data_IF_242914194328
#
_entry.id   IF_242914194328
#
_cell.length_a   1.000
_cell.length_b   1.000
_cell.length_c   1.000
_cell.angle_alpha   90.00
_cell.angle_beta   90.00
_cell.angle_gamma   90.00
#
_symmetry.space_group_name_H-M   'P 1'
#
loop_
_entity.id
_entity.type
_entity.pdbx_description
1 polymer ?
#
# COMPACT_ATOMS: atom_id res chain seq x y z
N UNK A 1 -59.50 17.32 12.06
CA UNK A 1 -58.51 17.05 10.67
C UNK A 1 -57.78 17.99 10.94
N UNK A 2 -57.40 18.97 11.59
CA UNK A 2 -56.27 20.49 11.30
C UNK A 2 -55.26 19.51 12.10
N UNK A 3 -54.73 18.82 12.92
CA UNK A 3 -53.29 18.51 13.38
C UNK A 3 -52.21 17.91 12.08
N UNK A 4 -53.31 16.81 11.49
CA UNK A 4 -52.43 16.22 10.47
C UNK A 4 -51.68 16.92 9.18
N UNK A 5 -52.46 17.95 8.77
CA UNK A 5 -52.10 18.73 7.83
C UNK A 5 -50.72 19.75 8.41
N UNK A 6 -50.55 19.87 9.86
CA UNK A 6 -49.30 20.52 10.05
C UNK A 6 -48.21 19.80 10.19
N UNK A 7 -48.45 18.54 10.29
CA UNK A 7 -47.24 17.15 10.43
C UNK A 7 -46.85 17.35 9.19
N UNK A 8 -47.46 17.11 8.30
CA UNK A 8 -47.03 16.68 6.81
C UNK A 8 -46.70 18.22 5.92
N UNK A 9 -47.12 19.60 6.36
CA UNK A 9 -46.17 20.95 5.69
C UNK A 9 -44.79 21.01 6.09
N UNK A 10 -44.03 20.55 8.04
CA UNK A 10 -43.43 20.38 8.61
C UNK A 10 -42.20 19.75 7.84
N UNK A 11 -42.92 18.22 7.93
CA UNK A 11 -42.46 17.25 6.82
C UNK A 11 -41.50 17.75 5.53
N UNK A 12 -42.33 18.17 5.04
CA UNK A 12 -42.35 18.74 3.55
C UNK A 12 -40.73 19.74 3.48
N UNK A 13 -40.70 20.74 4.33
CA UNK A 13 -39.75 21.67 4.49
C UNK A 13 -38.65 21.11 5.15
N UNK A 14 -38.43 19.97 6.16
CA UNK A 14 -37.58 19.67 6.37
C UNK A 14 -36.78 18.90 4.98
N UNK A 15 -37.29 18.40 4.49
CA UNK A 15 -37.11 17.92 3.50
C UNK A 15 -36.58 18.34 1.73
N UNK A 16 -37.19 19.66 2.01
CA UNK A 16 -36.75 20.46 1.30
C UNK A 16 -34.89 21.35 1.54
N UNK A 17 -35.18 21.43 3.10
CA UNK A 17 -34.16 22.07 3.20
C UNK A 17 -33.04 20.67 3.50
N UNK A 18 -33.53 19.61 3.69
CA UNK A 18 -32.37 18.49 3.52
C UNK A 18 -31.74 18.84 2.29
N UNK A 19 -32.51 18.82 1.47
CA UNK A 19 -32.33 18.90 -0.50
C UNK A 19 -31.35 20.05 -0.72
N UNK A 20 -31.72 21.25 -0.11
CA UNK A 20 -31.20 22.34 -0.26
C UNK A 20 -29.47 22.34 -0.27
N UNK A 21 -29.66 21.23 1.18
CA UNK A 21 -28.12 21.32 2.14
C UNK A 21 -27.11 20.33 0.98
N UNK A 22 -27.87 19.52 0.61
CA UNK A 22 -27.25 18.48 -0.47
C UNK A 22 -26.87 19.15 -1.19
N UNK A 23 -27.66 19.87 -2.12
CA UNK A 23 -27.25 20.86 -3.30
C UNK A 23 -26.34 21.33 -3.17
N UNK A 24 -26.15 22.35 -1.84
CA UNK A 24 -25.16 23.19 -1.55
C UNK A 24 -23.65 22.28 -1.05
N UNK A 25 -23.94 21.26 -0.84
CA UNK A 25 -22.71 20.34 -0.71
C UNK A 25 -22.22 19.77 -1.94
N UNK A 26 -22.61 19.75 -3.04
CA UNK A 26 -22.34 19.52 -4.64
C UNK A 26 -21.79 20.55 -5.41
N UNK A 27 -22.10 21.56 -5.57
CA UNK A 27 -21.45 23.06 -6.03
C UNK A 27 -20.16 23.03 -6.12
N UNK A 28 -19.04 22.43 -5.45
CA UNK A 28 -17.96 22.92 -5.14
C UNK A 28 -17.01 22.01 -6.46
N UNK A 29 -17.74 21.08 -7.27
CA UNK A 29 -17.00 20.56 -8.17
C UNK A 29 -17.14 20.86 -9.48
N UNK A 30 -18.19 21.69 -9.70
CA UNK A 30 -18.23 22.25 -10.90
C UNK A 30 -17.53 23.22 -11.87
N UNK A 31 -16.13 22.75 -11.88
CA UNK A 31 -15.09 23.32 -13.21
C UNK A 31 -15.42 22.67 -14.44
N UNK A 32 -15.07 23.63 -15.43
CA UNK A 32 -14.75 22.95 -16.68
C UNK A 32 -13.88 21.86 -16.93
N UNK A 33 -14.02 21.03 -17.73
CA UNK A 33 -13.29 20.04 -17.59
C UNK A 33 -11.66 20.16 -18.09
N UNK A 34 -10.92 20.30 -16.88
CA UNK A 34 -9.92 19.84 -17.11
C UNK A 34 -8.59 19.49 -17.84
N UNK A 35 -8.33 20.13 -18.96
CA UNK A 35 -7.45 18.89 -19.81
C UNK A 35 -6.39 18.30 -18.95
N UNK A 36 -5.77 16.86 -19.30
CA UNK A 36 -5.14 15.94 -18.42
C UNK A 36 -3.00 16.68 -18.35
N UNK A 37 -2.72 16.70 -17.36
CA UNK A 37 -1.67 17.51 -16.31
C UNK A 37 -0.58 16.50 -17.45
N UNK A 38 0.23 17.48 -18.24
CA UNK A 38 1.34 16.99 -18.83
C UNK A 38 2.24 16.30 -17.73
N UNK A 39 3.19 15.44 -18.86
CA UNK A 39 4.19 14.80 -18.03
C UNK A 39 5.11 15.33 -17.33
N UNK A 40 5.37 16.38 -18.09
CA UNK A 40 7.04 16.94 -17.71
C UNK A 40 6.51 17.94 -16.08
N UNK A 41 5.23 18.68 -16.08
CA UNK A 41 4.91 19.22 -14.60
C UNK A 41 4.43 18.27 -13.83
N UNK A 42 3.94 17.45 -14.06
CA UNK A 42 3.55 16.40 -12.69
C UNK A 42 4.76 15.53 -12.09
N UNK A 43 5.86 15.40 -13.20
CA UNK A 43 7.52 14.68 -12.73
C UNK A 43 7.90 15.72 -11.28
N UNK A 44 7.87 17.52 -12.16
CA UNK A 44 8.49 18.18 -11.61
C UNK A 44 7.67 18.49 -10.12
N UNK A 45 6.40 18.92 -10.00
CA UNK A 45 5.68 18.97 -8.71
C UNK A 45 6.11 17.63 -8.09
N UNK A 46 6.10 16.59 -8.57
CA UNK A 46 6.56 15.39 -7.88
C UNK A 46 7.66 15.11 -7.11
N UNK A 47 8.17 16.13 -7.63
CA UNK A 47 10.00 16.03 -7.06
C UNK A 47 9.87 16.98 -5.59
N UNK A 48 9.19 17.55 -5.60
CA UNK A 48 9.13 18.37 -4.31
C UNK A 48 8.24 18.08 -3.54
N UNK A 49 7.28 17.22 -3.98
CA UNK A 49 6.88 16.40 -2.44
C UNK A 49 7.59 15.28 -2.27
N UNK A 50 7.67 14.34 -2.78
CA UNK A 50 9.07 13.85 -2.21
C UNK A 50 10.49 13.79 -1.20
N UNK A 51 10.65 14.89 -2.08
CA UNK A 51 11.57 16.18 -0.66
C UNK A 51 10.44 15.96 0.94
N UNK A 52 9.45 16.68 0.57
CA UNK A 52 8.78 16.52 2.17
C UNK A 52 7.99 15.52 2.25
N UNK A 53 8.32 14.25 1.60
CA UNK A 53 8.07 12.75 1.94
C UNK A 53 9.41 12.61 2.92
N UNK A 54 10.62 12.51 2.53
CA UNK A 54 11.90 12.47 3.36
C UNK A 54 11.78 13.31 4.23
N UNK A 55 11.44 14.77 4.50
CA UNK A 55 11.30 15.37 5.82
C UNK A 55 10.42 14.58 6.66
N UNK A 56 9.03 13.98 6.27
CA UNK A 56 8.15 13.64 6.99
C UNK A 56 8.64 12.39 7.62
N UNK A 57 9.34 11.59 6.59
CA UNK A 57 9.97 10.20 6.87
C UNK A 57 11.06 10.33 8.96
N UNK A 58 11.87 11.47 8.37
CA UNK A 58 12.96 11.93 9.57
C UNK A 58 12.25 12.27 10.77
N UNK A 59 11.38 13.20 10.27
CA UNK A 59 10.31 13.74 11.65
C UNK A 59 9.67 12.61 11.81
N UNK A 60 9.18 11.23 11.50
CA UNK A 60 8.47 10.24 12.10
C UNK A 60 9.21 9.30 12.75
N UNK A 61 10.81 9.24 12.16
CA UNK A 61 11.58 8.55 12.91
C UNK A 61 11.83 9.25 14.50
N UNK A 62 11.90 10.55 14.25
CA UNK A 62 12.56 11.27 15.27
C UNK A 62 11.69 11.61 16.93
N UNK A 63 10.18 11.33 15.92
CA UNK A 63 8.92 12.06 16.72
C UNK A 63 8.75 10.52 17.78
N UNK A 64 8.57 9.79 17.00
CA UNK A 64 8.34 8.27 17.24
C UNK A 64 6.85 7.80 16.90
N UNK A 65 5.99 9.03 16.04
CA UNK A 65 4.70 9.16 15.54
C UNK A 65 4.32 7.80 14.69
N UNK A 66 3.02 7.73 14.48
CA UNK A 66 2.73 6.30 14.43
C UNK A 66 1.30 6.84 13.25
N UNK A 67 1.37 6.59 11.98
CA UNK A 67 0.85 6.85 11.09
C UNK A 67 0.65 5.62 10.11
N UNK A 68 -1.10 5.74 9.89
CA UNK A 68 -1.65 4.29 9.62
C UNK A 68 -2.58 5.06 7.79
N UNK A 69 -2.26 4.49 6.92
CA UNK A 69 -3.30 5.36 5.43
C UNK A 69 -3.91 4.02 5.26
N UNK A 70 -5.19 4.02 5.02
CA UNK A 70 -5.91 3.61 4.26
C UNK A 70 -6.40 4.02 3.32
N UNK A 71 -5.81 3.27 1.43
CA UNK A 71 -6.56 3.72 0.10
C UNK A 71 -7.44 2.52 -0.33
N UNK A 72 -8.46 3.29 -0.39
CA UNK A 72 -9.85 2.14 -0.98
C UNK A 72 -10.36 3.13 -2.17
N UNK A 73 -11.33 2.65 -2.78
CA UNK A 73 -11.92 3.57 -3.83
C UNK A 73 -12.24 2.47 -5.09
N UNK A 74 -12.65 2.56 -6.07
CA UNK A 74 -13.25 1.69 -7.21
C UNK A 74 -11.81 0.67 -7.97
N UNK A 75 -12.36 -0.44 -8.13
CA UNK A 75 -11.02 -1.18 -9.19
C UNK A 75 -10.94 -0.14 -10.43
N UNK A 76 -9.70 -0.06 -10.76
CA UNK A 76 -9.05 0.80 -11.71
C UNK A 76 -8.75 2.25 -11.09
N UNK A 77 -9.20 2.78 -9.75
CA UNK A 77 -9.19 4.71 -9.68
C UNK A 77 -7.78 4.57 -9.35
N UNK A 78 -6.73 3.45 -9.23
CA UNK A 78 -5.42 3.57 -9.26
C UNK A 78 -4.48 3.62 -7.81
N UNK A 79 -5.59 3.45 -6.77
CA UNK A 79 -4.57 3.02 -5.31
C UNK A 79 -3.07 2.76 -5.33
N UNK A 80 -2.43 1.98 -5.45
CA UNK A 80 -1.56 1.51 -5.92
C UNK A 80 -0.50 2.25 -6.50
N UNK A 81 -1.19 3.43 -7.31
CA UNK A 81 -0.33 3.80 -8.26
C UNK A 81 0.01 5.49 -7.58
N UNK A 82 -0.73 5.88 -6.79
CA UNK A 82 -0.60 6.59 -5.17
C UNK A 82 0.58 6.18 -4.10
N UNK A 83 0.47 4.82 -3.73
CA UNK A 83 1.11 4.35 -2.70
C UNK A 83 2.69 4.26 -3.47
N UNK A 84 2.48 3.65 -4.68
CA UNK A 84 3.82 3.57 -4.89
C UNK A 84 4.99 5.27 -5.63
N UNK A 85 4.45 5.96 -5.75
CA UNK A 85 4.25 7.50 -5.70
C UNK A 85 5.15 7.89 -4.21
N UNK A 86 4.30 7.51 -2.99
CA UNK A 86 4.41 7.75 -2.15
C UNK A 86 5.89 7.24 -1.27
N UNK A 87 5.73 5.80 -1.82
CA UNK A 87 7.10 5.10 -1.59
C UNK A 87 8.22 5.23 -2.60
N UNK A 88 8.34 6.12 -2.96
CA UNK A 88 9.33 5.85 -4.75
C UNK A 88 10.85 6.24 -3.81
N UNK A 89 10.63 7.28 -2.93
CA UNK A 89 12.08 8.13 -2.36
C UNK A 89 12.06 7.80 -1.13
N UNK A 90 11.14 7.01 -0.26
CA UNK A 90 11.85 6.69 1.38
C UNK A 90 11.82 5.41 1.66
N UNK A 91 12.38 5.34 2.69
CA UNK A 91 12.98 3.99 3.24
C UNK A 91 11.69 2.71 3.58
N UNK A 92 11.80 1.54 3.02
CA UNK A 92 10.94 0.63 3.21
C UNK A 92 11.31 0.11 4.64
N UNK A 93 11.95 0.62 5.42
CA UNK A 93 11.92 0.12 6.77
C UNK A 93 11.46 1.07 7.99
N UNK A 94 10.45 2.36 7.34
CA UNK A 94 9.83 3.61 7.88
C UNK A 94 8.30 3.46 7.00
N UNK A 95 8.10 3.34 5.87
CA UNK A 95 7.00 3.21 4.92
C UNK A 95 6.61 1.95 4.74
N UNK A 96 6.08 0.99 5.18
CA UNK A 96 5.19 -0.05 4.95
C UNK A 96 4.46 -0.37 3.84
N UNK A 97 3.90 -1.11 2.86
CA UNK A 97 3.24 -1.40 2.36
C UNK A 97 2.17 -2.38 2.93
N UNK A 98 0.70 -2.52 3.43
CA UNK A 98 0.20 -3.82 3.09
C UNK A 98 -1.01 -3.80 2.52
N UNK A 99 -0.67 -5.12 1.81
CA UNK A 99 -1.56 -5.48 0.51
C UNK A 99 -2.03 -7.00 0.51
N UNK A 100 -3.23 -7.43 1.83
CA UNK A 100 -3.79 -8.75 2.11
C UNK A 100 -4.37 -9.38 1.21
N UNK A 101 -3.85 -10.56 1.00
CA UNK A 101 -4.70 -11.52 0.06
C UNK A 101 -6.29 -11.76 0.56
N UNK A 102 -6.95 -12.95 -0.30
CA UNK A 102 -8.10 -13.57 0.25
C UNK A 102 -7.78 -13.97 1.86
N UNK A 103 -8.34 -14.16 2.80
CA UNK A 103 -8.36 -14.73 3.99
C UNK A 103 -8.31 -16.52 3.59
N UNK A 104 -7.28 -17.01 4.36
CA UNK A 104 -7.18 -18.08 4.94
C UNK A 104 -8.61 -18.72 5.74
N UNK A 105 -8.84 -19.85 5.55
CA UNK A 105 -9.63 -20.12 6.90
C UNK A 105 -9.90 -20.42 7.84
N UNK A 106 -8.80 -20.35 8.53
CA UNK A 106 -8.13 -19.81 9.66
C UNK A 106 -8.47 -17.94 9.88
N UNK A 107 -8.53 -17.44 9.30
CA UNK A 107 -8.40 -15.74 9.20
C UNK A 107 -10.28 -15.65 8.85
N UNK A 108 -10.67 -16.95 8.17
CA UNK A 108 -12.21 -16.38 8.00
C UNK A 108 -13.02 -16.63 9.61
N UNK A 109 -12.79 -17.90 10.26
CA UNK A 109 -12.83 -17.83 11.50
C UNK A 109 -13.06 -16.94 12.66
N UNK A 110 -11.63 -16.05 12.22
CA UNK A 110 -11.34 -15.04 13.64
C UNK A 110 -12.31 -13.58 13.41
N UNK A 111 -11.85 -13.21 14.43
CA UNK A 111 -12.54 -11.87 14.61
C UNK A 111 -12.28 -11.12 13.41
N UNK A 112 -13.12 -10.57 12.38
CA UNK A 112 -12.79 -9.55 11.06
C UNK A 112 -11.56 -8.87 11.39
N UNK A 113 -11.70 -7.97 12.19
CA UNK A 113 -10.73 -6.83 12.35
C UNK A 113 -8.54 -7.61 12.93
N UNK A 114 -8.94 -9.04 13.17
CA UNK A 114 -7.86 -9.68 13.61
C UNK A 114 -6.09 -9.98 13.17
N UNK A 115 -6.70 -10.00 11.16
CA UNK A 115 -5.70 -10.35 10.17
C UNK A 115 -5.12 -9.12 10.06
N UNK A 116 -5.87 -7.84 10.31
CA UNK A 116 -5.37 -6.08 9.93
C UNK A 116 -4.90 -5.89 11.14
N UNK A 117 -4.74 -6.05 12.40
CA UNK A 117 -4.04 -5.52 13.73
C UNK A 117 -3.10 -5.42 13.64
N UNK A 118 -2.29 -6.63 13.67
CA UNK A 118 -1.03 -6.98 13.82
C UNK A 118 -0.06 -6.23 12.15
N UNK A 119 -0.63 -5.65 11.90
CA UNK A 119 -0.18 -4.84 10.52
C UNK A 119 -0.17 -3.33 10.72
N UNK A 120 -0.72 -2.73 11.94
CA UNK A 120 -0.85 -1.38 12.38
C UNK A 120 0.62 -1.18 12.62
N UNK A 121 0.55 0.78 12.95
CA UNK A 121 2.51 1.24 13.00
C UNK A 121 2.86 0.97 14.46
N UNK A 122 4.15 0.49 14.50
CA UNK A 122 4.87 0.90 15.69
C UNK A 122 5.28 2.21 15.74
N UNK A 123 5.85 2.87 16.57
CA UNK A 123 7.03 4.32 16.90
C UNK A 123 7.60 4.30 16.04
N UNK A 124 7.36 5.47 15.20
CA UNK A 124 8.43 5.86 14.34
C UNK A 124 8.38 5.02 12.57
N UNK A 125 6.77 4.63 12.53
CA UNK A 125 6.45 3.42 11.13
C UNK A 125 5.37 4.20 10.89
N UNK A 126 5.32 4.47 9.25
CA UNK A 126 4.19 4.96 8.35
C UNK A 126 3.80 3.75 7.54
N UNK A 127 2.55 3.19 7.95
CA UNK A 127 1.98 1.94 7.33
C UNK A 127 1.01 2.81 6.36
N UNK A 128 1.14 2.19 4.73
CA UNK A 128 0.44 2.00 4.07
C UNK A 128 -0.70 0.89 3.64
N UNK A 129 -1.83 1.01 3.66
CA UNK A 129 -2.95 -0.28 2.95
C UNK A 129 -3.68 -0.09 1.68
N UNK A 130 -2.74 -0.92 0.80
CA UNK A 130 -3.68 -0.86 -0.31
C UNK A 130 -4.65 -2.27 -0.38
N UNK A 131 -5.99 -1.55 -0.30
CA UNK A 131 -7.46 -2.09 0.70
C UNK A 131 -6.90 -2.34 2.18
N UNK A 132 -7.83 -2.01 2.75
CA UNK A 132 -7.75 -2.62 4.04
C UNK A 132 -9.20 -3.42 4.84
N UNK A 133 -9.55 -3.43 6.41
CA UNK A 133 -10.96 -4.04 6.88
C UNK A 133 -12.00 -3.33 5.37
N UNK A 134 -11.96 -2.14 5.08
CA UNK A 134 -13.48 -1.92 4.29
C UNK A 134 -13.53 -2.54 3.04
N UNK A 135 -12.54 -3.72 2.69
CA UNK A 135 -12.63 -5.01 2.29
C UNK A 135 -14.20 -5.76 1.94
N UNK A 136 -15.07 -5.68 3.43
CA UNK A 136 -15.89 -6.00 4.17
C UNK A 136 -17.32 -5.55 3.70
N UNK A 137 -17.15 -3.54 3.92
CA UNK A 137 -17.76 -2.90 2.85
C UNK A 137 -18.27 -2.54 1.73
N UNK A 138 -16.87 -3.19 1.12
CA UNK A 138 -17.15 -3.23 -0.20
C UNK A 138 -17.20 -4.67 -1.40
N UNK A 139 -15.84 -5.42 -1.23
CA UNK A 139 -15.97 -6.19 -2.44
C UNK A 139 -16.58 -7.79 -1.71
N UNK A 140 -16.44 -8.05 -0.41
CA UNK A 140 -17.21 -8.85 0.09
C UNK A 140 -19.10 -8.51 -0.27
N UNK A 141 -19.45 -7.51 0.65
CA UNK A 141 -20.85 -7.13 0.24
C UNK A 141 -21.24 -7.29 -0.89
N UNK A 142 -20.80 -6.97 -1.73
CA UNK A 142 -20.93 -7.12 -3.51
C UNK A 142 -21.01 -8.57 -4.02
N UNK A 143 -20.16 -9.56 -3.75
CA UNK A 143 -19.82 -10.27 -4.68
C UNK A 143 -20.39 -11.69 -3.21
N UNK A 144 -20.91 -10.72 -1.91
CA UNK A 144 -21.63 -11.93 -1.14
C UNK A 144 -20.73 -13.02 -0.61
N UNK A 145 -19.31 -12.28 -0.22
CA UNK A 145 -18.40 -13.21 0.84
C UNK A 145 -18.32 -13.00 1.60
N UNK A 146 -19.45 -12.28 2.26
CA UNK A 146 -20.35 -12.06 3.83
C UNK A 146 -21.43 -11.48 3.86
N UNK A 147 -21.96 -12.13 4.95
CA UNK A 147 -23.49 -11.73 4.92
C UNK A 147 -24.09 -11.17 4.94
N UNK A 148 -25.22 -10.57 4.96
CA UNK A 148 -25.95 -9.18 5.14
C UNK A 148 -25.34 -8.89 7.05
N UNK A 149 -25.66 -9.50 7.85
CA UNK A 149 -25.46 -9.26 8.88
C UNK A 149 -24.21 -9.26 9.48
N UNK A 150 -23.06 -9.85 9.16
CA UNK A 150 -21.59 -9.59 9.07
C UNK A 150 -20.92 -8.40 8.42
N UNK A 151 -21.74 -7.44 8.17
CA UNK A 151 -21.40 -6.43 6.83
C UNK A 151 -22.16 -5.21 7.67
N UNK A 152 -23.49 -5.07 8.20
CA UNK A 152 -23.70 -4.56 9.45
C UNK A 152 -23.15 -4.15 10.72
N UNK A 153 -22.82 -5.10 11.13
CA UNK A 153 -22.12 -5.26 11.95
C UNK A 153 -20.40 -4.66 12.12
N UNK A 154 -19.84 -5.02 11.17
CA UNK A 154 -18.93 -4.50 10.32
C UNK A 154 -19.39 -2.81 10.38
N UNK A 155 -19.80 -2.80 9.83
CA UNK A 155 -20.44 -1.03 9.47
C UNK A 155 -20.29 -0.21 10.65
N UNK A 156 -21.43 -0.97 11.87
CA UNK A 156 -21.74 -0.20 12.57
C UNK A 156 -20.25 -0.52 14.21
N UNK A 157 -19.43 -1.50 14.17
CA UNK A 157 -17.84 -1.54 14.93
C UNK A 157 -17.32 -0.69 14.53
N UNK A 158 -17.00 -0.66 12.92
CA UNK A 158 -15.56 0.03 12.29
C UNK A 158 -15.76 1.49 13.74
N UNK A 159 -16.35 2.21 13.45
CA UNK A 159 -15.88 3.39 14.02
C UNK A 159 -15.26 3.13 15.66
N UNK A 160 -15.56 2.07 15.80
CA UNK A 160 -15.22 2.23 17.46
C UNK A 160 -13.66 1.48 17.70
N UNK A 161 -13.58 0.27 16.63
CA UNK A 161 -12.19 0.02 16.43
C UNK A 161 -11.03 1.24 16.13
N UNK A 162 -11.71 1.93 15.01
CA UNK A 162 -11.01 3.28 14.50
C UNK A 162 -10.46 3.86 15.49
N UNK A 163 -11.82 4.22 16.53
CA UNK A 163 -11.19 5.09 18.07
C UNK A 163 -10.49 4.96 18.93
N UNK A 164 -10.38 3.24 18.97
CA UNK A 164 -9.63 2.71 19.81
C UNK A 164 -8.10 2.74 19.24
N UNK A 165 -8.02 2.65 17.57
CA UNK A 165 -6.33 2.89 17.21
C UNK A 165 -6.07 4.21 17.06
N UNK A 166 -7.01 5.35 17.15
CA UNK A 166 -6.75 6.49 17.44
C UNK A 166 -6.26 6.53 18.30
N UNK A 167 -6.90 6.50 19.22
CA UNK A 167 -6.58 6.61 21.00
C UNK A 167 -5.36 6.42 21.40
N UNK A 168 -4.93 5.48 20.58
CA UNK A 168 -3.39 4.87 21.17
C UNK A 168 -2.44 5.01 20.43
N UNK A 169 -2.97 6.46 19.88
CA UNK A 169 -1.78 7.23 19.30
C UNK A 169 -0.93 7.23 17.48
N UNK A 170 -2.08 6.72 17.08
CA UNK A 170 -1.79 6.50 15.74
C UNK A 170 -2.53 7.71 15.07
N UNK A 171 -2.28 8.52 13.87
CA UNK A 171 -2.66 9.10 12.83
C UNK A 171 -3.48 7.97 11.86
N UNK A 172 -4.53 8.35 12.33
CA UNK A 172 -5.40 7.32 10.91
C UNK A 172 -5.73 8.27 9.81
N UNK A 173 -5.63 7.58 8.22
CA UNK A 173 -6.18 8.83 7.22
C UNK A 173 -7.00 7.46 6.24
N UNK A 174 -7.78 8.19 6.14
CA UNK A 174 -9.04 7.44 5.18
C UNK A 174 -9.07 7.83 3.76
N UNK A 175 -8.24 7.47 2.68
CA UNK A 175 -8.78 8.13 1.32
C UNK A 175 -9.74 7.18 0.50
N UNK A 176 -10.27 7.71 -0.12
CA UNK A 176 -11.04 6.85 -1.09
C UNK A 176 -11.11 7.73 -2.31
N UNK A 177 -10.28 6.92 -3.59
CA UNK A 177 -10.46 7.25 -5.37
C UNK A 177 -11.04 6.85 -5.73
N UNK A 178 -12.25 8.11 -6.02
CA UNK A 178 -13.46 8.24 -7.14
C UNK A 178 -12.48 8.06 -8.71
N UNK A 179 -13.41 7.19 -9.49
CA UNK A 179 -13.02 7.50 -11.04
C UNK A 179 -14.36 7.40 -11.43
N UNK A 180 -15.05 7.77 -12.76
CA UNK A 180 -16.10 7.57 -13.48
C UNK A 180 -16.37 6.62 -14.16
N UNK A 181 -17.93 6.08 -14.25
CA UNK A 181 -17.72 4.86 -15.22
C UNK A 181 -17.08 4.72 -16.84
N UNK A 182 -16.81 5.78 -17.77
CA UNK A 182 -16.33 5.87 -18.85
C UNK A 182 -14.80 5.63 -18.87
N UNK A 183 -13.76 6.03 -17.49
CA UNK A 183 -12.50 6.59 -17.10
C UNK A 183 -12.27 4.99 -16.76
N UNK A 184 -13.27 4.74 -15.75
CA UNK A 184 -13.06 3.26 -15.21
C UNK A 184 -12.97 2.26 -16.53
N UNK A 185 -14.20 2.33 -17.32
CA UNK A 185 -14.13 1.15 -18.85
C UNK A 185 -12.89 1.03 -19.42
N UNK A 186 -12.42 2.49 -19.76
CA UNK A 186 -11.27 3.09 -20.62
C UNK A 186 -10.17 2.16 -20.01
N UNK A 187 -9.83 2.18 -18.54
CA UNK A 187 -8.76 1.66 -17.71
C UNK A 187 -8.80 0.36 -17.62
N UNK A 188 -10.01 -0.22 -17.79
CA UNK A 188 -10.27 -1.69 -18.21
C UNK A 188 -9.65 -1.89 -19.37
N UNK A 189 -10.30 -1.63 -20.49
CA UNK A 189 -9.44 -1.80 -21.65
C UNK A 189 -7.70 -1.49 -22.12
N UNK A 190 -7.26 -0.30 -21.79
CA UNK A 190 -5.99 -0.27 -21.21
C UNK A 190 -4.94 -1.13 -20.07
N UNK A 191 -5.75 -2.02 -19.94
CA UNK A 191 -5.22 -3.01 -19.18
C UNK A 191 -5.00 -4.50 -19.61
N UNK A 192 -6.06 -4.72 -20.71
CA UNK A 192 -6.26 -5.67 -21.56
C UNK A 192 -5.44 -5.72 -22.36
N UNK A 193 -5.11 -4.48 -22.91
CA UNK A 193 -4.50 -4.28 -24.39
C UNK A 193 -2.44 -3.76 -24.13
N UNK A 194 -2.67 -4.08 -22.86
CA UNK A 194 -0.77 -3.94 -21.81
C UNK A 194 -0.69 -5.44 -21.60
N UNK A 195 0.36 -6.02 -21.63
CA UNK A 195 0.67 -7.25 -21.56
C UNK A 195 1.33 -6.89 -19.65
N UNK A 196 1.87 -5.67 -19.95
CA UNK A 196 2.49 -4.91 -18.56
C UNK A 196 1.72 -4.64 -17.47
N UNK A 197 0.35 -4.66 -17.69
CA UNK A 197 -0.65 -4.38 -16.93
C UNK A 197 -1.76 -5.47 -16.71
N UNK A 198 -1.56 -6.83 -17.44
CA UNK A 198 -2.47 -7.69 -17.84
C UNK A 198 -2.98 -8.67 -16.55
N UNK A 199 -1.72 -8.62 -15.65
CA UNK A 199 -1.87 -9.50 -14.50
C UNK A 199 -2.75 -8.88 -13.08
N UNK A 200 -3.20 -7.55 -13.50
CA UNK A 200 -3.70 -6.53 -12.74
C UNK A 200 -5.48 -6.87 -13.18
N UNK A 201 -5.70 -7.70 -13.93
CA UNK A 201 -7.21 -8.27 -14.31
C UNK A 201 -7.10 -9.51 -13.54
N UNK A 202 -8.54 -9.76 -12.94
CA UNK A 202 -9.20 -11.16 -12.44
C UNK A 202 -10.61 -11.24 -13.39
N UNK A 203 -11.36 -12.49 -13.14
CA UNK A 203 -12.28 -12.25 -13.86
C UNK A 203 -13.61 -12.01 -12.69
N UNK A 204 -13.06 -11.79 -11.57
CA UNK A 204 -13.97 -11.20 -10.46
C UNK A 204 -13.92 -9.18 -11.08
N UNK A 205 -12.96 -8.80 -11.42
CA UNK A 205 -12.52 -7.11 -11.78
C UNK A 205 -13.85 -6.77 -12.66
N UNK A 206 -13.95 -7.94 -13.80
CA UNK A 206 -14.80 -7.89 -14.74
C UNK A 206 -16.07 -7.91 -14.43
N UNK A 207 -16.11 -8.63 -13.77
CA UNK A 207 -17.61 -8.75 -12.74
C UNK A 207 -17.98 -7.62 -12.11
N UNK A 208 -17.20 -7.19 -11.74
CA UNK A 208 -17.20 -5.85 -10.39
C UNK A 208 -17.93 -4.63 -11.39
N UNK A 209 -17.01 -4.53 -12.68
CA UNK A 209 -17.82 -3.49 -13.77
C UNK A 209 -19.05 -3.48 -14.26
N UNK A 210 -19.70 -4.54 -13.60
CA UNK A 210 -21.53 -4.58 -14.96
C UNK A 210 -21.64 -4.39 -13.22
N UNK A 211 -21.62 -4.70 -11.82
CA UNK A 211 -22.00 -4.38 -10.37
C UNK A 211 -21.98 -3.29 -10.16
N UNK A 212 -21.60 -1.90 -10.82
CA UNK A 212 -21.33 -0.62 -10.79
C UNK A 212 -22.05 0.05 -9.49
N UNK A 213 -23.39 -0.32 -9.73
CA UNK A 213 -24.34 0.11 -8.79
C UNK A 213 -24.86 -0.24 -7.40
N UNK A 214 -23.85 -1.37 -7.43
CA UNK A 214 -23.72 -2.08 -6.42
C UNK A 214 -22.74 -2.02 -5.00
N UNK A 215 -21.82 -1.34 -5.61
CA UNK A 215 -20.32 -0.79 -5.10
C UNK A 215 -20.99 0.42 -4.73
N UNK A 216 -21.74 1.35 -5.61
CA UNK A 216 -21.94 2.84 -5.24
C UNK A 216 -22.79 2.63 -4.20
N UNK A 217 -24.17 1.76 -3.84
CA UNK A 217 -24.85 1.45 -2.74
C UNK A 217 -23.69 1.29 -1.56
N UNK A 218 -22.68 0.20 -1.81
CA UNK A 218 -21.96 -0.12 -0.63
C UNK A 218 -21.39 1.52 0.07
N UNK A 219 -20.41 1.62 -1.04
CA UNK A 219 -19.44 3.23 -0.52
C UNK A 219 -20.75 4.07 -0.24
N UNK A 220 -21.64 4.27 -0.36
CA UNK A 220 -22.66 5.32 0.51
C UNK A 220 -22.88 5.06 1.73
N UNK A 221 -23.37 3.57 2.05
CA UNK A 221 -23.42 3.19 3.43
C UNK A 221 -22.03 2.75 3.78
N UNK A 222 -21.27 2.89 3.40
CA UNK A 222 -19.88 2.91 4.08
C UNK A 222 -19.54 4.38 4.70
N UNK A 223 -19.66 5.05 3.64
CA UNK A 223 -19.36 6.89 4.30
C UNK A 223 -20.33 6.87 5.45
N UNK A 224 -22.01 6.66 5.09
CA UNK A 224 -22.84 7.22 6.13
C UNK A 224 -22.69 6.26 7.48
N UNK A 225 -21.84 5.16 7.61
CA UNK A 225 -21.76 4.61 8.72
C UNK A 225 -20.32 4.90 9.21
N UNK A 226 -19.21 5.65 8.70
CA UNK A 226 -18.28 5.06 8.77
C UNK A 226 -17.43 6.66 8.82
N UNK A 227 -17.99 7.48 8.25
CA UNK A 227 -17.46 8.73 8.43
C UNK A 227 -17.62 9.58 9.48
N UNK A 228 -16.23 10.40 10.26
CA UNK A 228 -16.49 10.91 11.69
C UNK A 228 -16.08 12.05 11.72
N UNK A 229 -16.02 12.79 12.68
CA UNK A 229 -14.88 13.96 12.64
C UNK A 229 -13.79 13.77 13.17
N UNK A 230 -13.42 12.22 14.27
CA UNK A 230 -12.32 11.98 14.58
C UNK A 230 -11.73 11.10 13.35
N UNK A 231 -12.32 10.43 12.37
CA UNK A 231 -11.60 9.85 11.39
C UNK A 231 -12.66 9.73 9.91
N UNK A 232 -12.25 11.16 9.06
CA UNK A 232 -13.07 11.30 8.19
C UNK A 232 -12.43 10.79 6.47
N UNK A 233 -13.20 11.04 5.95
CA UNK A 233 -13.11 10.14 4.38
C UNK A 233 -13.03 10.85 3.60
N UNK A 234 -11.39 10.64 2.56
CA UNK A 234 -11.26 12.51 1.94
C UNK A 234 -11.40 11.50 0.73
N UNK A 235 -12.30 12.19 -0.23
CA UNK A 235 -12.57 11.53 -1.31
C UNK A 235 -11.41 12.09 -2.59
N UNK A 236 -10.89 11.65 -3.24
CA UNK A 236 -9.69 11.98 -4.19
C UNK A 236 -10.53 11.93 -5.37
N UNK A 237 -11.01 12.42 -6.74
CA UNK A 237 -11.15 12.56 -7.58
C UNK A 237 -10.09 12.07 -8.69
N UNK A 238 -9.61 10.94 -9.47
CA UNK A 238 -9.04 9.79 -10.01
C UNK A 238 -9.01 10.11 -11.08
N UNK A 239 -9.90 11.01 -12.21
CA UNK A 239 -9.63 10.91 -13.77
C UNK A 239 -8.42 11.06 -14.44
N UNK A 240 -8.08 12.13 -13.44
CA UNK A 240 -6.70 12.40 -14.10
C UNK A 240 -5.47 11.93 -13.18
N UNK A 241 -4.91 10.84 -13.17
CA UNK A 241 -4.16 10.06 -12.42
C UNK A 241 -2.86 10.69 -11.97
N UNK A 242 -2.52 11.87 -12.66
CA UNK A 242 -1.08 12.47 -12.43
C UNK A 242 -1.45 13.59 -11.28
N UNK A 243 -2.77 14.53 -12.11
CA UNK A 243 -3.55 15.61 -9.89
C UNK A 243 -3.97 14.85 -9.19
N UNK A 244 -4.37 13.44 -9.36
CA UNK A 244 -5.01 12.68 -8.48
C UNK A 244 -4.11 11.99 -6.89
N UNK A 245 -2.24 11.64 -7.68
CA UNK A 245 -1.27 11.77 -6.98
C UNK A 245 -0.88 12.91 -6.41
N UNK A 246 -0.67 14.29 -6.99
CA UNK A 246 0.19 15.31 -6.38
C UNK A 246 -0.89 15.79 -5.31
N UNK A 247 -2.51 15.91 -5.66
CA UNK A 247 -3.38 16.10 -4.48
C UNK A 247 -3.46 15.68 -3.47
N UNK A 248 -3.54 13.76 -3.72
CA UNK A 248 -3.30 13.04 -2.59
C UNK A 248 -2.32 13.29 -1.15
N UNK A 249 -1.05 13.16 -2.12
CA UNK A 249 0.24 13.69 -1.22
C UNK A 249 0.39 14.71 -0.76
N UNK A 250 -0.12 15.99 -1.61
CA UNK A 250 0.15 17.13 -1.01
C UNK A 250 -0.71 17.17 0.45
N UNK A 251 -2.40 16.65 0.39
CA UNK A 251 -2.92 16.29 1.33
C UNK A 251 -2.75 15.45 2.40
N UNK A 252 -2.16 14.43 2.44
CA UNK A 252 -1.45 13.87 3.07
C UNK A 252 -0.26 14.17 3.74
N UNK A 253 0.41 15.13 3.24
CA UNK A 253 1.54 16.05 4.25
C UNK A 253 0.46 16.68 4.74
N UNK A 254 -0.22 17.77 4.44
CA UNK A 254 -1.38 18.45 5.02
C UNK A 254 -1.73 18.25 6.45
N UNK A 255 -2.28 16.94 6.63
CA UNK A 255 -2.54 16.55 7.71
C UNK A 255 -2.04 15.88 9.01
N UNK A 256 -0.87 16.32 8.61
CA UNK A 256 0.32 15.46 9.64
C UNK A 256 1.18 16.77 9.79
N UNK A 257 1.45 17.34 11.78
CA UNK A 257 2.12 18.42 12.29
C UNK A 257 3.80 17.60 11.99
N UNK A 258 4.37 17.92 11.03
CA UNK A 258 5.65 17.53 10.38
C UNK A 258 6.68 18.77 10.89
N UNK A 259 7.18 18.80 11.12
CA UNK A 259 8.62 19.51 11.53
C UNK A 259 10.23 19.00 10.89
N UNK A 260 11.22 20.14 10.64
CA UNK A 260 11.95 19.61 9.96
C UNK A 260 12.74 19.53 10.80
N UNK A 261 13.38 17.95 11.06
CA UNK A 261 14.12 17.70 12.10
C UNK A 261 15.67 18.62 11.77
N UNK A 262 16.31 18.93 12.40
CA UNK A 262 17.68 19.35 12.67
C UNK A 262 18.77 18.06 12.47
N UNK A 263 19.85 18.77 11.32
CA UNK A 263 20.92 17.18 11.21
C UNK A 263 22.21 18.20 10.80
N UNK A 264 22.94 17.28 11.39
CA UNK A 264 24.61 17.62 11.27
C UNK A 264 25.12 17.70 9.85
N UNK A 265 25.36 18.53 9.53
CA UNK A 265 26.45 18.11 8.19
C UNK A 265 27.24 17.38 7.51
N UNK A 266 27.11 16.17 6.84
CA UNK A 266 27.49 14.95 6.48
C UNK A 266 29.08 15.65 5.88
N UNK A 267 29.97 15.54 6.70
CA UNK A 267 31.27 15.75 6.38
C UNK A 267 32.06 14.34 5.82
N UNK A 268 31.70 13.69 4.50
CA UNK A 268 32.67 12.49 4.00
C UNK A 268 33.99 12.75 4.64
N UNK A 269 34.78 11.67 5.24
CA UNK A 269 36.08 11.32 5.55
C UNK A 269 36.79 11.28 4.11
N UNK A 270 38.34 11.41 4.38
CA UNK A 270 39.17 10.99 3.30
C UNK A 270 38.99 9.54 2.89
N UNK A 271 38.99 8.82 1.77
CA UNK A 271 39.43 7.92 1.84
C UNK A 271 40.48 7.18 2.12
N UNK A 272 41.16 5.88 2.62
CA UNK A 272 42.14 5.57 2.79
C UNK A 272 43.25 5.28 1.83
N UNK A 273 44.65 5.05 2.09
CA UNK A 273 45.44 4.88 1.56
C UNK A 273 45.45 3.66 0.74
N UNK A 274 45.56 3.20 -0.74
CA UNK A 274 45.68 1.78 -1.07
C UNK A 274 46.94 1.13 -0.25
N UNK A 275 47.77 1.59 0.28
CA UNK A 275 49.21 0.39 1.14
C UNK A 275 49.23 -0.65 0.80
N UNK A 276 49.18 -1.74 0.68
CA UNK A 276 50.02 -3.18 0.44
C UNK A 276 48.47 -3.81 -0.72
N UNK A 277 47.16 -3.32 -0.76
CA UNK A 277 46.05 -3.64 -1.38
C UNK A 277 46.35 -3.92 -3.37
N UNK A 278 46.47 -5.01 -3.33
CA UNK A 278 46.87 -5.56 -4.65
C UNK A 278 44.90 -5.84 -4.90
N UNK A 279 44.52 -5.63 -6.31
CA UNK A 279 43.43 -6.36 -6.58
C UNK A 279 43.53 -7.52 -7.48
N UNK A 280 42.66 -8.61 -7.02
CA UNK A 280 42.59 -9.85 -7.43
C UNK A 280 42.61 -9.89 -8.61
N UNK A 281 43.90 -10.79 -9.69
CA UNK A 281 42.99 -11.13 -10.93
C UNK A 281 42.15 -12.28 -10.78
N UNK A 282 41.11 -12.01 -10.59
CA UNK A 282 39.91 -12.81 -10.62
C UNK A 282 38.92 -12.92 -11.55
N UNK A 283 38.56 -14.02 -12.30
CA UNK A 283 38.12 -13.73 -13.76
C UNK A 283 36.56 -14.22 -13.28
N UNK A 284 36.31 -12.35 -12.95
CA UNK A 284 34.60 -11.99 -12.65
C UNK A 284 33.89 -12.39 -13.77
N UNK A 285 32.30 -13.16 -13.50
CA UNK A 285 31.56 -12.93 -14.32
C UNK A 285 30.59 -11.75 -14.68
N UNK A 286 31.01 -10.83 -15.60
CA UNK A 286 30.88 -9.61 -16.05
C UNK A 286 29.28 -9.92 -16.27
N UNK A 287 28.35 -8.88 -16.06
CA UNK A 287 27.25 -8.58 -16.86
C UNK A 287 27.17 -7.51 -18.36
N UNK A 288 26.79 -8.07 -19.20
CA UNK A 288 26.81 -8.14 -20.63
C UNK A 288 25.82 -6.47 -20.59
N UNK A 289 26.87 -5.37 -21.20
CA UNK A 289 26.68 -4.04 -20.92
C UNK A 289 25.60 -3.70 -22.01
N UNK A 290 24.42 -4.25 -22.19
CA UNK A 290 23.46 -4.02 -23.89
C UNK A 290 23.06 -2.41 -24.00
N UNK A 291 23.19 -1.82 -22.32
CA UNK A 291 22.51 -0.23 -22.89
C UNK A 291 23.41 0.98 -22.67
N UNK A 292 24.38 0.75 -23.26
CA UNK A 292 25.58 2.14 -23.29
C UNK A 292 25.39 3.02 -24.09
N UNK A 293 25.34 4.34 -23.67
CA UNK A 293 25.12 5.45 -25.08
C UNK A 293 26.58 5.39 -25.68
N UNK A 294 26.23 5.14 -27.31
CA UNK A 294 27.58 5.40 -27.91
C UNK A 294 27.78 7.26 -28.00
N UNK A 295 28.56 7.67 -27.44
CA UNK A 295 29.09 8.90 -27.59
C UNK A 295 29.40 10.04 -29.08
N UNK A 296 29.46 9.41 -29.91
CA UNK A 296 29.56 10.01 -30.88
C UNK A 296 28.57 9.90 -32.20
N UNK A 297 27.04 9.96 -31.86
CA UNK A 297 25.93 10.17 -32.20
C UNK A 297 25.83 11.82 -32.09
N UNK A 298 26.31 12.49 -31.46
CA UNK A 298 25.89 13.76 -31.28
C UNK A 298 26.26 14.84 -32.52
N UNK A 299 25.15 15.40 -32.99
CA UNK A 299 25.00 16.19 -34.02
C UNK A 299 26.53 15.96 -35.26
N UNK A 300 26.95 15.52 -36.53
CA UNK A 300 27.37 15.84 -37.33
C UNK A 300 26.80 17.16 -37.96
N UNK A 301 27.18 18.44 -37.89
CA UNK A 301 26.89 19.39 -38.65
C UNK A 301 27.74 19.22 -39.96
N UNK A 302 27.47 19.70 -41.11
CA UNK A 302 27.76 19.29 -42.24
C UNK A 302 28.80 20.92 -42.16
N UNK A 303 29.82 20.30 -42.43
CA UNK A 303 31.33 21.65 -42.64
C UNK A 303 33.07 20.80 -42.98
N UNK A 304 32.85 20.16 -44.07
CA UNK A 304 33.70 20.06 -44.84
C UNK A 304 35.19 20.53 -44.62
N UNK A 305 36.43 20.07 -44.48
CA UNK A 305 37.62 19.62 -45.36
C UNK A 305 38.24 18.17 -45.13
N UNK A 306 38.92 18.15 -46.54
CA UNK A 306 39.68 16.35 -46.17
C UNK A 306 41.22 17.05 -45.65
N UNK A 307 41.60 15.77 -45.16
CA UNK A 307 43.70 15.43 -45.37
C UNK A 307 43.24 14.25 -45.31
N UNK A 308 44.78 13.74 -46.26
CA UNK A 308 44.99 12.59 -47.04
C UNK A 308 46.00 12.08 -46.25
N UNK A 309 46.63 10.80 -46.24
CA UNK A 309 47.84 10.55 -45.23
C UNK A 309 47.62 9.22 -45.05
N UNK A 310 47.85 7.79 -45.80
CA UNK A 310 48.68 7.23 -46.28
C UNK A 310 49.12 5.67 -45.26
N UNK A 311 49.15 4.98 -45.74
CA UNK A 311 50.04 3.41 -45.48
C UNK A 311 50.41 3.15 -44.26
N UNK A 312 50.61 1.64 -43.76
CA UNK A 312 50.12 0.15 -44.18
C UNK A 312 51.32 -0.58 -43.53
N UNK A 313 50.54 -1.48 -42.51
CA UNK A 313 51.10 -2.53 -42.29
C UNK A 313 50.04 -3.30 -41.67
N UNK A 314 49.53 -4.09 -42.37
CA UNK A 314 49.87 -5.81 -42.18
C UNK A 314 50.03 -6.28 -40.82
N UNK A 315 49.17 -7.32 -40.43
CA UNK A 315 49.28 -8.13 -39.19
C UNK A 315 47.87 -8.83 -38.58
N UNK A 316 46.39 -10.07 -39.43
CA UNK A 316 46.01 -10.46 -38.93
C UNK A 316 45.38 -11.34 -40.07
N UNK A 317 44.83 -12.67 -39.94
CA UNK A 317 43.96 -12.95 -40.95
C UNK A 317 42.48 -13.04 -40.53
N UNK A 318 42.00 -13.45 -41.62
CA UNK A 318 40.41 -13.64 -41.89
C UNK A 318 39.92 -15.06 -42.05
N UNK A 319 39.14 -15.36 -40.54
CA UNK A 319 38.04 -16.46 -40.47
C UNK A 319 36.83 -15.59 -41.06
N UNK A 320 35.92 -16.72 -41.73
CA UNK A 320 35.00 -15.92 -42.20
C UNK A 320 34.00 -17.00 -41.46
N UNK A 321 33.27 -16.81 -40.49
CA UNK A 321 32.26 -17.51 -40.21
C UNK A 321 30.68 -17.52 -40.82
N UNK A 322 30.01 -18.44 -40.95
CA UNK A 322 28.76 -18.08 -41.80
C UNK A 322 27.67 -18.24 -40.78
N UNK A 323 27.02 -17.34 -40.68
CA UNK A 323 25.50 -17.30 -39.53
C UNK A 323 24.46 -18.78 -40.58
N UNK A 324 24.33 -19.62 -40.07
CA UNK A 324 23.14 -20.33 -40.41
C UNK A 324 21.84 -20.09 -40.30
N UNK A 325 21.23 -20.20 -41.31
CA UNK A 325 19.88 -19.74 -41.29
C UNK A 325 18.52 -19.98 -40.32
N UNK A 326 17.89 -19.17 -40.42
CA UNK A 326 17.26 -19.71 -39.02
C UNK A 326 15.67 -20.88 -39.46
N UNK A 327 15.59 -21.94 -38.55
CA UNK A 327 14.82 -23.08 -38.86
C UNK A 327 13.73 -22.94 -39.08
N UNK A 328 12.37 -23.64 -40.00
CA UNK A 328 11.59 -23.43 -40.38
C UNK A 328 10.36 -23.47 -38.95
N UNK A 329 8.87 -22.98 -39.00
CA UNK A 329 8.22 -22.89 -38.39
C UNK A 329 7.61 -24.07 -37.76
N UNK A 330 7.96 -25.41 -37.64
CA UNK A 330 7.77 -26.68 -37.60
C UNK A 330 8.18 -27.13 -36.11
N UNK A 331 9.84 -26.79 -36.52
CA UNK A 331 10.92 -27.35 -35.33
C UNK A 331 10.74 -27.14 -33.92
N UNK A 332 9.72 -25.71 -33.92
CA UNK A 332 9.77 -25.34 -32.36
C UNK A 332 8.10 -26.19 -31.82
N UNK A 333 7.54 -26.40 -32.95
CA UNK A 333 6.07 -27.57 -31.99
C UNK A 333 6.76 -28.84 -31.32
N UNK A 334 7.67 -29.67 -31.69
CA UNK A 334 8.52 -30.86 -30.95
C UNK A 334 9.34 -30.42 -30.17
N UNK A 335 10.11 -29.33 -29.33
CA UNK A 335 10.53 -28.91 -28.31
C UNK A 335 9.58 -28.59 -27.47
N UNK A 336 8.27 -28.09 -27.06
CA UNK A 336 7.21 -28.11 -26.58
C UNK A 336 6.78 -29.18 -25.89
N UNK A 337 6.68 -30.44 -26.91
CA UNK A 337 6.28 -31.56 -26.81
C UNK A 337 7.19 -32.45 -25.73
N UNK A 338 8.61 -32.37 -25.39
CA UNK A 338 9.17 -33.05 -25.14
C UNK A 338 9.05 -32.50 -23.42
N UNK A 339 9.05 -31.46 -23.25
CA UNK A 339 8.97 -30.72 -21.60
C UNK A 339 7.89 -31.17 -20.93
N UNK A 340 6.73 -31.86 -21.10
CA UNK A 340 5.69 -32.43 -20.74
C UNK A 340 5.58 -33.77 -19.93
N UNK A 341 6.37 -34.36 -19.60
CA UNK A 341 6.75 -35.70 -19.26
C UNK A 341 7.49 -36.03 -17.68
N UNK A 342 8.34 -34.93 -17.38
CA UNK A 342 9.23 -35.01 -16.33
C UNK A 342 8.48 -34.02 -15.18
N UNK A 343 7.39 -34.09 -14.85
CA UNK A 343 6.97 -33.33 -13.40
C UNK A 343 6.11 -34.35 -13.19
N UNK A 344 5.88 -34.76 -11.64
CA UNK A 344 4.44 -35.31 -11.05
C UNK A 344 3.44 -34.50 -10.78
N UNK A 345 2.11 -35.11 -10.93
CA UNK A 345 1.11 -34.01 -10.11
C UNK A 345 1.36 -33.99 -8.55
N UNK A 346 0.07 -33.33 -8.66
CA UNK A 346 -0.15 -32.42 -7.40
C UNK A 346 -0.04 -33.31 -5.66
N UNK A 347 -0.74 -34.36 -5.75
CA UNK A 347 -1.12 -35.61 -4.70
C UNK A 347 0.34 -35.64 -4.26
N UNK A 348 1.90 -35.28 -4.46
CA UNK A 348 3.29 -36.03 -3.82
C UNK A 348 3.80 -35.08 -2.79
N UNK A 349 2.64 -34.26 -1.74
CA UNK A 349 4.37 -33.74 -0.75
C UNK A 349 3.14 -34.03 0.70
N UNK A 350 3.89 -34.87 1.57
CA UNK A 350 3.50 -35.12 2.86
C UNK A 350 4.89 -34.77 3.54
N UNK A 351 4.75 -34.11 4.27
CA UNK A 351 6.25 -33.91 5.07
C UNK A 351 6.38 -35.01 6.07
N UNK A 352 6.83 -35.65 5.76
CA UNK A 352 7.54 -36.68 6.76
C UNK A 352 8.32 -36.66 7.71
N UNK A 353 8.57 -35.74 9.00
CA UNK A 353 9.51 -35.69 9.87
C UNK A 353 8.51 -36.69 11.70
N UNK A 354 8.94 -37.35 11.79
CA UNK A 354 9.49 -38.58 12.72
C UNK A 354 10.85 -38.92 13.37
N UNK A 355 11.48 -39.31 13.95
CA UNK A 355 12.02 -38.84 15.51
C UNK A 355 13.20 -38.38 15.21
N UNK A 356 13.81 -38.49 16.60
CA UNK A 356 13.68 -38.80 17.87
C UNK A 356 14.46 -37.79 18.96
N UNK A 357 13.42 -37.46 20.21
CA UNK A 357 13.78 -37.12 21.13
C UNK A 357 12.99 -36.71 22.09
N UNK A 358 12.23 -37.65 23.08
CA UNK A 358 11.41 -36.88 24.75
C UNK A 358 11.33 -37.90 25.00
N UNK A 359 11.73 -37.95 26.35
CA UNK A 359 11.56 -38.40 27.54
C UNK A 359 10.41 -37.79 28.77
N UNK A 360 9.02 -38.37 28.46
CA UNK A 360 8.10 -38.02 29.15
C UNK A 360 7.96 -38.67 30.30
N UNK A 361 7.99 -37.83 31.54
CA UNK A 361 8.12 -38.77 32.97
C UNK A 361 7.16 -38.07 34.30
N UNK A 362 6.27 -37.81 34.03
CA UNK A 362 5.21 -37.70 35.19
C UNK A 362 4.51 -38.56 36.13
N UNK A 363 5.59 -38.72 37.47
CA UNK A 363 4.61 -39.26 38.18
C UNK A 363 5.52 -38.66 39.73
N UNK A 364 4.50 -38.27 40.38
CA UNK A 364 3.89 -38.43 42.02
C UNK A 364 5.18 -37.94 43.01
N UNK A 365 4.83 -37.94 44.57
CA UNK A 365 5.31 -37.94 45.79
C UNK A 365 6.49 -37.12 46.02
N UNK A 366 6.92 -36.46 47.27
CA UNK A 366 6.16 -36.08 47.97
C UNK A 366 6.86 -35.96 49.49
N UNK A 367 6.24 -35.25 50.57
CA UNK A 367 6.57 -34.90 52.08
C UNK A 367 8.20 -34.60 51.79
N UNK A 368 9.20 -34.40 53.14
CA UNK A 368 8.45 -33.17 54.40
C UNK A 368 9.45 -32.11 54.43
N UNK A 369 9.72 -31.57 55.32
CA UNK A 369 8.72 -31.08 56.61
C UNK A 369 8.67 -29.64 56.35
N UNK A 370 8.87 -28.43 57.44
CA UNK A 370 9.57 -28.34 58.81
C UNK A 370 10.63 -27.51 58.49
N UNK A 371 11.25 -25.97 59.25
CA UNK A 371 10.45 -25.93 60.51
C UNK A 371 10.66 -24.33 60.10
N UNK A 372 10.04 -23.25 60.95
CA UNK A 372 9.44 -23.07 61.61
C UNK A 372 9.09 -21.44 62.60
N UNK A 373 8.41 -21.40 63.15
CA UNK A 373 7.40 -19.98 63.73
C UNK A 373 6.33 -20.79 65.20
N UNK A 374 6.80 -19.43 66.13
CA UNK A 374 6.06 -18.26 65.50
C UNK A 374 6.78 -17.11 67.03
N UNK A 375 6.31 -15.96 67.65
CA UNK A 375 5.03 -15.68 67.28
C UNK A 375 5.22 -14.05 67.97
N UNK A 376 3.95 -13.18 68.26
CA UNK A 376 3.84 -12.30 69.18
C UNK A 376 3.80 -10.65 68.46
N UNK A 377 3.34 -9.52 69.24
CA UNK A 377 2.62 -9.37 70.11
C UNK A 377 1.71 -7.80 70.06
N UNK A 378 0.34 -8.28 69.75
CA UNK A 378 -0.65 -7.18 69.84
C UNK A 378 -0.78 -5.50 70.52
N UNK A 379 -1.01 -4.69 69.84
CA UNK A 379 -2.16 -3.54 70.26
C UNK A 379 -1.76 -2.37 71.03
N UNK A 380 -2.19 -1.31 70.78
CA UNK A 380 -3.46 -0.05 71.25
C UNK A 380 -3.15 0.99 70.11
N UNK A 381 -4.53 1.83 69.90
CA UNK A 381 -5.22 2.45 70.58
C UNK A 381 -4.99 3.53 71.70
N UNK A 382 -5.47 5.00 71.14
CA UNK A 382 -6.12 5.56 70.37
C UNK A 382 -7.23 6.40 70.92
N UNK A 383 -7.02 7.38 71.05
CA UNK A 383 -7.99 8.96 70.91
C UNK A 383 -7.16 10.16 70.36
N UNK A 384 -7.58 11.49 70.10
CA UNK A 384 -9.26 12.04 69.83
C UNK A 384 -9.52 13.31 70.29
N UNK A 385 -9.74 14.28 68.73
CA UNK A 385 -10.70 15.38 69.40
C UNK A 385 -10.81 16.30 68.11
N UNK A 386 -11.97 16.91 67.82
CA UNK A 386 -12.46 18.62 67.45
C UNK A 386 -11.75 19.31 65.61
N UNK A 387 -12.80 19.88 65.00
CA UNK A 387 -14.14 19.37 65.11
C UNK A 387 -14.85 20.82 64.38
N UNK A 388 -15.96 20.80 64.20
CA UNK A 388 -16.84 21.97 63.55
C UNK A 388 -16.92 21.96 61.44
N UNK A 389 -17.01 22.44 60.87
CA UNK A 389 -19.06 22.73 60.99
C UNK A 389 -19.64 21.99 60.53
#
# INVERSE_FOLDING_TARGET
MAKDKSKKKKKGKELETAGKVVAAATEQVSGEPKPNMSRKDFEKEMEKLQVELVKLQEWVKFSGAKICVLFEGRDTAGKGGVIKRITERVSPRVFRVVALGTPTDREKSQMYFQRYIPYLPAAGEVVLFDRSWYNRAGVERVMGFATPEQVETFLRNTPWVENSIIQSGVILIKYWLEVDMEEQAKRFQERNDDYRKIWKLSPMDVQAQARWYDYSRARNAMFAATDTPQCPWYVVPSNDQRRARLNCITHFLSLIPYEEVPREPIKFPKRQAKGDYKEPDYPYRYVPEKFYINPRSGRQRAGGRSFHGIERSRGATAAAEVWPESPGREEEKVRIAVISRTVPGPDAIRPAWRGDHQPDLHRRMGNHAGVGRPDGLQRRLGHARRGQS
#
